data_IF_772291961255
#
_entry.id   IF_772291961255
#
_cell.length_a   1.000
_cell.length_b   1.000
_cell.length_c   1.000
_cell.angle_alpha   90.00
_cell.angle_beta   90.00
_cell.angle_gamma   90.00
#
_symmetry.space_group_name_H-M   'P 1'
#
loop_
_entity.id
_entity.type
_entity.pdbx_description
1 polymer ?
#
# COMPACT_ATOMS: atom_id res chain seq x y z
N UNK A 1 -25.41 -26.63 -5.88
CA UNK A 1 -25.57 -27.10 -4.42
C UNK A 1 -24.95 -28.02 -4.01
N UNK A 2 -24.07 -28.27 -2.82
CA UNK A 2 -22.79 -28.62 -2.62
C UNK A 2 -23.57 -30.33 -1.69
N UNK A 3 -24.67 -30.32 -1.56
CA UNK A 3 -25.00 -31.04 -0.59
C UNK A 3 -24.73 -31.26 0.90
N UNK A 4 -24.53 -32.40 1.49
CA UNK A 4 -23.80 -32.64 2.36
C UNK A 4 -22.28 -32.55 2.42
N UNK A 5 -21.82 -32.09 1.38
CA UNK A 5 -20.04 -31.86 1.49
C UNK A 5 -19.55 -31.24 2.46
N UNK A 6 -18.20 -31.97 2.99
CA UNK A 6 -17.82 -31.12 3.92
C UNK A 6 -16.40 -31.46 3.78
N UNK A 7 -15.37 -30.21 4.00
CA UNK A 7 -13.79 -30.62 3.97
C UNK A 7 -13.62 -31.47 5.12
N UNK A 8 -12.04 -31.65 4.70
CA UNK A 8 -11.42 -32.99 5.12
C UNK A 8 -11.21 -32.12 6.76
N UNK A 9 -11.48 -32.56 7.93
CA UNK A 9 -11.01 -32.37 8.99
C UNK A 9 -9.26 -31.93 9.32
N UNK A 10 -8.57 -32.55 8.48
CA UNK A 10 -7.06 -32.48 8.57
C UNK A 10 -6.47 -30.72 7.71
N UNK A 11 -7.26 -31.18 6.68
CA UNK A 11 -7.21 -29.76 5.35
C UNK A 11 -7.59 -28.64 6.15
N UNK A 12 -8.72 -28.45 7.23
CA UNK A 12 -8.80 -27.53 7.89
C UNK A 12 -8.27 -26.96 8.83
N UNK A 13 -7.70 -28.01 9.70
CA UNK A 13 -7.01 -27.85 11.01
C UNK A 13 -5.39 -27.01 10.25
N UNK A 14 -4.76 -27.91 8.92
CA UNK A 14 -3.99 -27.19 8.52
C UNK A 14 -4.16 -25.73 7.77
N UNK A 15 -5.18 -25.84 7.48
CA UNK A 15 -5.78 -24.46 7.06
C UNK A 15 -5.59 -22.70 7.99
N UNK A 16 -6.47 -23.42 9.18
CA UNK A 16 -6.40 -22.91 10.66
C UNK A 16 -4.47 -22.58 11.25
N UNK A 17 -4.24 -23.11 11.29
CA UNK A 17 -2.81 -22.96 11.56
C UNK A 17 -1.56 -22.20 10.61
N UNK A 18 -1.82 -22.33 9.83
CA UNK A 18 -1.05 -21.40 8.37
C UNK A 18 -2.08 -19.98 8.46
N UNK A 19 -2.77 -20.17 8.79
CA UNK A 19 -3.80 -18.29 9.27
C UNK A 19 -3.22 -18.08 10.87
N UNK A 20 -2.93 -19.22 11.62
CA UNK A 20 -2.95 -18.68 12.52
C UNK A 20 -1.45 -18.37 13.12
N UNK A 21 -0.38 -18.61 12.47
CA UNK A 21 1.15 -18.17 11.61
C UNK A 21 0.99 -17.07 11.24
N UNK A 22 0.37 -16.63 9.97
CA UNK A 22 0.49 -16.22 9.17
C UNK A 22 -0.42 -14.26 10.20
N UNK A 23 -1.22 -14.44 11.01
CA UNK A 23 -1.77 -13.50 12.25
C UNK A 23 -0.30 -13.39 12.82
N UNK A 24 0.54 -13.97 13.76
CA UNK A 24 1.31 -13.98 14.32
C UNK A 24 2.40 -12.84 13.53
N UNK A 25 2.92 -12.86 12.07
CA UNK A 25 3.22 -12.18 11.28
C UNK A 25 2.91 -11.05 10.83
N UNK A 26 1.69 -10.67 10.85
CA UNK A 26 0.50 -9.69 10.70
C UNK A 26 1.13 -8.78 11.96
N UNK A 27 0.92 -9.23 13.66
CA UNK A 27 0.36 -8.33 14.31
C UNK A 27 2.44 -8.01 14.71
N UNK A 28 2.91 -9.19 14.42
CA UNK A 28 4.44 -7.88 14.74
C UNK A 28 4.49 -7.05 13.60
N UNK A 29 4.27 -6.91 12.56
CA UNK A 29 4.76 -5.94 11.23
C UNK A 29 3.74 -4.75 11.60
N UNK A 30 2.28 -4.81 11.70
CA UNK A 30 1.52 -3.95 12.00
C UNK A 30 0.99 -3.36 13.27
N UNK A 31 1.84 -3.90 14.31
CA UNK A 31 1.50 -3.52 16.04
C UNK A 31 1.74 -1.91 16.00
N UNK A 32 1.48 -1.64 17.25
CA UNK A 32 2.12 -0.45 17.39
C UNK A 32 3.38 -0.25 17.95
N UNK A 33 4.33 0.79 17.42
CA UNK A 33 5.52 1.51 16.59
C UNK A 33 5.92 2.54 17.28
N UNK A 34 7.13 2.67 17.82
CA UNK A 34 7.94 4.25 17.81
C UNK A 34 8.26 4.74 16.76
N UNK A 35 8.59 3.92 15.99
CA UNK A 35 9.77 3.80 14.63
C UNK A 35 9.79 5.25 13.85
N UNK A 36 10.43 6.27 13.89
CA UNK A 36 10.08 6.98 12.92
C UNK A 36 11.17 7.07 11.42
N UNK A 37 10.69 7.42 10.68
CA UNK A 37 9.83 6.82 9.62
C UNK A 37 9.39 5.62 10.18
N UNK A 38 7.72 5.29 10.19
CA UNK A 38 7.33 3.94 10.09
C UNK A 38 7.39 2.94 8.70
N UNK A 39 7.09 1.53 9.05
CA UNK A 39 7.00 0.66 7.83
C UNK A 39 5.16 1.22 7.74
N UNK A 40 5.39 1.12 6.06
CA UNK A 40 3.68 0.97 5.41
C UNK A 40 2.69 -0.51 6.64
N UNK A 41 3.59 -1.32 6.94
CA UNK A 41 2.65 -2.25 7.83
C UNK A 41 2.47 -1.42 9.02
N UNK A 42 3.23 -1.03 9.64
CA UNK A 42 2.62 -0.27 11.12
C UNK A 42 1.62 0.98 10.46
N UNK A 43 1.80 1.83 9.58
CA UNK A 43 0.78 2.80 9.11
C UNK A 43 -0.63 2.06 8.83
N UNK A 44 -0.28 1.14 8.00
CA UNK A 44 -1.81 0.24 7.82
C UNK A 44 -2.31 -0.41 9.11
N UNK A 45 -1.56 -0.84 9.68
CA UNK A 45 -1.72 -1.00 11.47
C UNK A 45 -2.81 -0.34 11.62
N UNK A 46 -2.08 0.91 12.16
CA UNK A 46 -2.46 2.23 12.87
C UNK A 46 -3.91 2.22 12.20
N UNK A 47 -4.19 2.64 11.03
CA UNK A 47 -5.29 3.23 10.25
C UNK A 47 -6.47 1.87 10.73
N UNK A 48 -5.64 0.57 10.33
CA UNK A 48 -7.05 -0.78 10.64
C UNK A 48 -7.69 -0.58 12.14
N UNK A 49 -6.55 -0.44 12.72
CA UNK A 49 -7.09 0.11 14.48
C UNK A 49 -8.03 1.19 14.23
N UNK A 50 -7.79 1.80 14.10
CA UNK A 50 -8.35 3.08 14.25
C UNK A 50 -10.00 3.67 13.63
N UNK A 51 -10.14 2.62 12.30
CA UNK A 51 -11.14 2.32 11.22
C UNK A 51 -12.52 1.73 11.99
N UNK A 52 -13.93 2.13 11.28
CA UNK A 52 -14.88 1.67 12.26
C UNK A 52 -15.07 0.26 10.80
N UNK A 53 -15.98 -1.17 11.17
CA UNK A 53 -16.40 -2.39 10.84
C UNK A 53 -17.04 -1.56 9.48
N UNK A 54 -17.67 -0.22 8.92
CA UNK A 54 -18.14 -0.17 8.14
C UNK A 54 -17.00 0.69 6.78
N UNK A 55 -15.79 1.47 7.09
CA UNK A 55 -14.71 2.11 6.19
C UNK A 55 -14.60 1.62 5.24
N UNK A 56 -14.50 1.76 3.98
CA UNK A 56 -13.57 1.27 3.14
C UNK A 56 -12.33 1.42 2.77
N UNK A 57 -11.10 0.82 2.68
CA UNK A 57 -9.86 0.48 2.66
C UNK A 57 -9.74 0.92 1.05
N UNK A 58 -9.48 1.50 0.72
CA UNK A 58 -9.29 1.58 -0.96
C UNK A 58 -7.80 1.79 -1.54
N UNK A 59 -7.15 1.34 -2.35
CA UNK A 59 -5.53 1.58 -2.86
C UNK A 59 -5.52 0.92 -4.27
N UNK A 60 -4.02 0.84 -4.95
CA UNK A 60 -4.03 0.51 -6.04
C UNK A 60 -2.48 -0.28 -6.80
N UNK A 61 -1.53 0.61 -6.54
CA UNK A 61 -0.48 0.33 -7.18
C UNK A 61 1.19 0.82 -6.11
N UNK A 62 1.51 0.02 -7.14
CA UNK A 62 3.32 0.44 -5.71
C UNK A 62 3.15 -1.17 -4.92
N UNK A 63 4.09 -0.77 -4.07
CA UNK A 63 4.20 -1.78 -2.76
C UNK A 63 3.23 -1.57 -1.66
N UNK A 64 2.40 -0.70 -1.48
CA UNK A 64 1.35 -0.02 -0.40
C UNK A 64 0.16 -1.06 -0.71
N UNK A 65 -0.40 -1.62 -1.69
CA UNK A 65 -0.87 -2.46 -2.10
C UNK A 65 -1.03 -3.81 -1.32
N UNK A 66 0.73 -4.32 -1.75
CA UNK A 66 1.03 -5.51 -0.93
C UNK A 66 0.75 -5.42 0.24
N UNK A 67 1.51 -4.41 0.91
CA UNK A 67 1.15 -3.93 2.41
C UNK A 67 -0.37 -4.15 2.96
N UNK A 68 -1.31 -3.43 1.71
CA UNK A 68 -2.37 -3.55 2.51
C UNK A 68 -2.86 -5.34 2.66
N UNK A 69 -2.56 -5.45 1.42
CA UNK A 69 -3.21 -6.94 1.12
C UNK A 69 -2.80 -7.87 1.95
N UNK A 70 -1.63 -7.67 3.01
CA UNK A 70 -1.03 -8.38 3.86
C UNK A 70 -1.26 -7.93 5.51
N UNK A 71 -1.60 -6.91 5.46
CA UNK A 71 -1.60 -6.30 6.82
C UNK A 71 -3.36 -6.04 7.02
N UNK A 72 -3.56 -5.48 6.00
CA UNK A 72 -5.23 -5.29 6.10
C UNK A 72 -6.40 -6.03 6.70
N UNK A 73 -7.16 -6.09 8.05
CA UNK A 73 -8.27 -7.11 8.81
C UNK A 73 -9.79 -6.42 8.12
N UNK A 74 -10.37 -7.12 7.09
CA UNK A 74 -11.22 -6.68 7.08
C UNK A 74 -12.13 -7.44 7.90
N UNK A 75 -13.53 -6.65 8.04
CA UNK A 75 -14.15 -6.62 9.12
C UNK A 75 -15.59 -6.99 8.72
N UNK A 76 -16.19 -6.26 7.39
CA UNK A 76 -16.97 -6.83 7.02
C UNK A 76 -16.94 -6.81 5.07
N UNK A 77 -18.07 -7.57 4.49
CA UNK A 77 -17.49 -7.66 3.48
C UNK A 77 -18.13 -6.31 2.68
N UNK A 78 -17.29 -6.05 1.33
CA UNK A 78 -17.24 -4.48 0.64
C UNK A 78 -16.45 -3.43 1.43
N UNK A 79 -15.77 -3.70 1.74
CA UNK A 79 -14.82 -2.77 3.02
C UNK A 79 -13.52 -2.72 2.75
N UNK A 80 -12.91 -3.92 1.18
CA UNK A 80 -11.44 -3.35 1.10
C UNK A 80 -11.61 -3.53 -0.67
N UNK A 81 -11.31 -2.49 -1.19
CA UNK A 81 -10.97 -2.42 -2.43
C UNK A 81 -9.38 -2.18 -2.95
N UNK A 82 -9.11 -2.61 -4.29
CA UNK A 82 -7.82 -2.70 -4.49
C UNK A 82 -7.38 -2.94 -6.36
N UNK A 83 -7.49 -1.89 -6.79
CA UNK A 83 -6.93 -2.23 -8.06
C UNK A 83 -5.63 -2.90 -8.31
N UNK A 84 -5.75 -4.11 -8.32
CA UNK A 84 -3.80 -4.96 -8.27
C UNK A 84 -3.91 -5.50 -9.79
N UNK A 85 -5.36 -5.30 -10.77
CA UNK A 85 -4.84 -6.25 -11.46
C UNK A 85 -4.00 -5.73 -12.94
N UNK A 86 -4.16 -4.29 -12.86
CA UNK A 86 -3.34 -4.01 -13.99
C UNK A 86 -2.32 -2.96 -13.37
N UNK A 87 -2.54 -2.58 -11.89
CA UNK A 87 -1.77 -1.79 -11.36
C UNK A 87 -1.88 -0.34 -11.25
N UNK A 88 -2.98 0.30 -11.89
CA UNK A 88 -2.91 1.53 -12.37
C UNK A 88 -2.63 2.92 -10.96
N UNK A 89 -1.42 3.13 -11.26
CA UNK A 89 -1.01 4.60 -10.78
C UNK A 89 -1.86 5.50 -10.78
N UNK A 90 -3.05 6.57 -9.71
CA UNK A 90 -3.84 7.44 -9.75
C UNK A 90 -5.16 6.96 -9.94
N UNK A 91 -5.52 5.54 -9.57
CA UNK A 91 -7.04 5.22 -9.19
C UNK A 91 -7.12 5.44 -7.71
N UNK A 92 -6.32 5.49 -7.20
CA UNK A 92 -6.41 5.57 -5.36
C UNK A 92 -7.75 6.63 -5.12
N UNK A 93 -6.97 7.84 -5.74
CA UNK A 93 -8.29 9.37 -5.64
C UNK A 93 -9.16 9.12 -6.74
N UNK A 94 -9.29 9.16 -7.31
CA UNK A 94 -10.42 8.87 -8.51
C UNK A 94 -11.46 7.57 -8.08
N UNK A 95 -10.23 6.21 -7.53
CA UNK A 95 -11.57 5.51 -7.64
C UNK A 95 -12.15 5.69 -5.87
N UNK A 96 -11.67 6.36 -4.77
CA UNK A 96 -12.01 6.81 -3.80
C UNK A 96 -12.99 7.68 -3.64
N UNK A 97 -12.81 8.39 -4.43
CA UNK A 97 -13.70 9.70 -5.04
C UNK A 97 -15.45 8.72 -5.31
N UNK A 98 -14.81 7.80 -6.32
CA UNK A 98 -16.30 7.36 -7.15
C UNK A 98 -16.92 6.39 -6.11
N UNK A 99 -16.05 6.00 -5.04
CA UNK A 99 -16.61 5.21 -3.75
C UNK A 99 -17.62 5.42 -3.18
N UNK A 100 -16.79 7.18 -3.22
CA UNK A 100 -17.74 7.96 -2.20
C UNK A 100 -19.32 8.19 -2.66
N UNK A 101 -18.98 8.79 -3.64
CA UNK A 101 -20.33 9.02 -4.92
C UNK A 101 -21.06 7.79 -4.94
N UNK A 102 -20.96 6.71 -4.82
CA UNK A 102 -21.88 5.30 -4.86
C UNK A 102 -22.25 5.10 -3.27
N UNK A 103 -21.47 5.07 -2.46
CA UNK A 103 -22.06 5.14 -0.91
C UNK A 103 -21.57 6.30 0.18
N UNK A 104 -22.56 7.65 -0.29
CA UNK A 104 -22.07 8.60 0.81
C UNK A 104 -21.99 8.38 1.97
N UNK A 105 -22.84 7.54 2.96
CA UNK A 105 -23.06 7.05 4.22
C UNK A 105 -21.78 6.35 4.65
N UNK A 106 -20.65 5.79 4.14
CA UNK A 106 -19.36 5.18 4.51
C UNK A 106 -18.07 6.16 4.51
N UNK A 107 -17.80 6.00 5.32
CA UNK A 107 -15.92 6.85 5.37
C UNK A 107 -15.04 6.20 4.16
N UNK A 108 -14.17 6.94 3.28
CA UNK A 108 -13.24 5.97 2.46
C UNK A 108 -12.17 6.63 2.66
N UNK A 109 -11.15 5.30 2.86
CA UNK A 109 -10.26 5.80 3.15
C UNK A 109 -8.91 4.86 1.94
N UNK A 110 -8.08 6.23 1.23
CA UNK A 110 -7.34 6.28 0.25
C UNK A 110 -6.08 5.91 0.91
N UNK A 111 -5.69 4.85 0.50
CA UNK A 111 -4.02 4.46 0.33
C UNK A 111 -3.72 5.07 -0.63
N UNK A 112 -2.40 6.09 -0.92
CA UNK A 112 -1.57 6.55 -1.94
C UNK A 112 -0.26 6.58 -1.61
N UNK A 113 0.68 5.78 -2.64
CA UNK A 113 1.90 6.36 -2.54
C UNK A 113 2.32 7.73 -3.04
N UNK A 114 3.75 8.59 -2.60
CA UNK A 114 3.93 9.30 -3.34
C UNK A 114 4.07 9.81 -4.21
N UNK A 115 4.64 8.52 -5.26
CA UNK A 115 4.38 8.65 -6.49
C UNK A 115 3.14 8.62 -7.48
N UNK A 116 2.48 7.61 -6.79
CA UNK A 116 0.65 7.36 -7.51
C UNK A 116 0.06 8.34 -7.29
N UNK A 117 0.53 9.43 -5.78
CA UNK A 117 -0.53 10.93 -5.98
C UNK A 117 -0.10 11.91 -7.22
N UNK A 118 1.19 11.69 -7.19
CA UNK A 118 1.70 12.54 -7.98
C UNK A 118 1.26 12.61 -9.36
N UNK A 119 1.10 11.41 -9.51
CA UNK A 119 0.33 10.88 -10.92
C UNK A 119 -1.20 11.33 -11.54
N UNK A 120 -1.42 11.41 -10.43
CA UNK A 120 -3.11 11.90 -10.65
C UNK A 120 -3.68 12.27 -9.01
N UNK A 121 -4.10 13.53 -9.23
CA UNK A 121 -4.08 13.87 -7.56
C UNK A 121 -5.41 15.00 -8.07
N UNK A 122 -5.57 15.31 -8.90
CA UNK A 122 -6.32 16.57 -9.50
C UNK A 122 -7.91 16.21 -8.62
N UNK A 123 -8.58 14.84 -9.03
CA UNK A 123 -9.79 14.47 -8.21
C UNK A 123 -9.82 15.07 -6.81
N UNK A 124 -8.56 15.45 -5.97
CA UNK A 124 -8.66 15.88 -4.31
C UNK A 124 -10.03 17.31 -4.55
N UNK A 125 -9.19 18.52 -6.01
CA UNK A 125 -10.50 19.19 -5.97
C UNK A 125 -11.89 18.81 -6.51
N UNK A 126 -11.87 17.97 -6.86
CA UNK A 126 -13.34 17.42 -7.59
C UNK A 126 -14.06 16.58 -6.20
N UNK A 127 -13.55 15.92 -5.27
CA UNK A 127 -13.79 15.87 -4.12
C UNK A 127 -14.25 16.88 -2.92
N UNK A 128 -13.55 18.16 -3.31
CA UNK A 128 -14.15 19.89 -2.22
C UNK A 128 -15.26 19.97 -3.13
N UNK A 129 -15.59 20.44 -4.64
CA UNK A 129 -16.37 21.01 -5.22
C UNK A 129 -17.78 20.24 -5.20
N UNK A 130 -17.95 18.73 -4.90
CA UNK A 130 -18.94 18.09 -4.88
C UNK A 130 -19.59 17.63 -3.31
N UNK A 131 -18.49 17.93 -2.91
CA UNK A 131 -18.65 17.70 -0.91
C UNK A 131 -18.91 16.35 -1.04
N UNK A 132 -18.25 15.21 -1.64
CA UNK A 132 -17.84 13.87 -1.48
C UNK A 132 -16.62 13.53 -0.61
N UNK A 133 -16.33 14.06 0.61
CA UNK A 133 -15.36 13.25 1.75
C UNK A 133 -15.01 12.27 1.33
N UNK A 134 -13.45 12.39 1.59
CA UNK A 134 -12.57 11.19 1.56
C UNK A 134 -11.51 11.76 2.59
N UNK A 135 -10.94 10.58 3.52
CA UNK A 135 -9.75 10.37 3.73
C UNK A 135 -8.43 9.81 2.83
N UNK A 136 -7.83 10.51 2.86
CA UNK A 136 -6.27 10.06 1.39
C UNK A 136 -5.05 10.35 2.91
N UNK A 137 -4.29 9.20 2.77
CA UNK A 137 -3.16 8.37 3.61
C UNK A 137 -1.55 8.63 2.38
N UNK A 138 -1.14 9.62 2.55
CA UNK A 138 -0.21 9.48 1.44
C UNK A 138 1.23 9.08 2.25
N UNK A 139 1.91 8.05 2.23
CA UNK A 139 2.74 7.53 2.31
C UNK A 139 4.05 7.41 1.44
N UNK A 140 4.77 8.82 2.09
CA UNK A 140 5.77 8.84 1.22
C UNK A 140 6.86 8.29 2.22
N UNK A 141 8.09 7.60 1.20
CA UNK A 141 8.86 6.96 1.10
C UNK A 141 10.05 7.64 0.57
N UNK A 142 9.61 8.65 -0.61
CA UNK A 142 10.93 9.49 -1.21
C UNK A 142 11.22 8.38 -2.89
N UNK A 143 9.80 8.19 -3.09
CA UNK A 143 9.78 7.36 -4.67
C UNK A 143 9.25 6.18 -4.99
N UNK A 144 9.69 6.03 -5.97
CA UNK A 144 9.14 4.04 -6.43
C UNK A 144 9.63 3.26 -5.85
N UNK A 145 9.45 3.83 -4.52
CA UNK A 145 10.37 1.92 -3.67
C UNK A 145 10.34 0.66 -3.73
N UNK A 146 9.25 0.48 -4.47
CA UNK A 146 9.28 -1.20 -5.33
C UNK A 146 9.64 -1.23 -6.40
N UNK A 147 9.86 -0.79 -7.31
CA UNK A 147 10.25 -0.95 -8.26
C UNK A 147 12.27 -0.78 -8.14
N UNK A 148 12.58 -0.07 -7.49
CA UNK A 148 13.67 0.12 -6.64
C UNK A 148 13.85 -1.83 -5.86
N UNK A 149 13.47 -2.24 -5.39
CA UNK A 149 13.28 -2.84 -4.81
C UNK A 149 13.55 -4.55 -5.83
N UNK A 150 12.42 -4.28 -6.49
CA UNK A 150 12.11 -5.13 -7.58
C UNK A 150 13.76 -5.39 -8.44
N UNK A 151 14.13 -4.13 -9.00
CA UNK A 151 15.95 -3.96 -9.83
C UNK A 151 16.91 -4.19 -8.66
N UNK A 152 16.82 -4.71 -7.38
CA UNK A 152 17.74 -4.71 -6.05
C UNK A 152 17.87 -6.34 -5.98
N UNK A 153 16.49 -6.48 -5.89
CA UNK A 153 16.36 -8.03 -5.73
C UNK A 153 16.47 -9.02 -7.43
N UNK A 154 16.81 -8.32 -8.70
CA UNK A 154 17.01 -9.39 -9.41
C UNK A 154 18.26 -8.58 -9.56
N UNK A 155 19.33 -8.51 -9.22
CA UNK A 155 20.97 -8.18 -9.09
C UNK A 155 21.29 -6.54 -9.88
N UNK A 156 20.45 -5.82 -9.96
CA UNK A 156 20.41 -4.62 -10.76
C UNK A 156 21.04 -3.67 -9.68
N UNK A 157 21.41 -2.26 -10.20
CA UNK A 157 21.77 -1.60 -9.06
C UNK A 157 20.69 -0.75 -9.00
N UNK A 158 20.96 0.14 -7.49
CA UNK A 158 19.67 1.46 -7.66
C UNK A 158 19.61 2.56 -8.73
N UNK A 159 18.88 2.60 -9.28
CA UNK A 159 18.69 4.08 -10.22
C UNK A 159 17.47 4.56 -10.54
N UNK A 160 17.87 6.15 -9.62
CA UNK A 160 16.96 6.81 -9.82
C UNK A 160 15.52 6.31 -9.75
N UNK A 161 15.14 5.56 -9.04
CA UNK A 161 14.12 4.96 -8.49
C UNK A 161 13.27 6.05 -7.13
N UNK A 162 14.44 6.37 -6.23
CA UNK A 162 14.17 7.12 -4.99
C UNK A 162 14.73 8.20 -5.27
N UNK A 163 14.07 9.70 -4.54
CA UNK A 163 14.73 10.84 -4.35
C UNK A 163 16.66 10.94 -4.09
N UNK A 164 16.53 9.91 -3.30
CA UNK A 164 18.14 9.66 -2.32
C UNK A 164 19.00 9.68 -3.64
N UNK A 165 19.12 9.17 -4.53
CA UNK A 165 19.57 8.46 -5.90
C UNK A 165 19.60 9.38 -7.40
N UNK A 166 18.52 10.42 -7.23
CA UNK A 166 18.64 11.48 -8.12
C UNK A 166 20.01 12.33 -8.13
N UNK A 167 20.54 12.87 -9.22
CA UNK A 167 21.42 13.88 -9.15
C UNK A 167 21.18 14.86 -9.09
N UNK A 168 20.41 15.45 -8.05
CA UNK A 168 20.11 16.81 -7.62
C UNK A 168 20.25 17.27 -6.70
N UNK A 169 21.21 18.21 -6.43
CA UNK A 169 21.89 19.43 -5.56
C UNK A 169 20.87 19.83 -4.98
N UNK A 170 20.33 19.51 -3.28
CA UNK A 170 19.35 20.34 -2.86
C UNK A 170 18.10 20.18 -3.01
N UNK A 171 17.69 18.91 -3.35
CA UNK A 171 16.55 17.94 -3.66
C UNK A 171 15.55 18.71 -2.43
N UNK A 172 14.48 19.38 -2.96
CA UNK A 172 13.44 19.99 -1.73
C UNK A 172 12.25 18.51 -2.23
N UNK A 173 11.70 18.17 -0.98
CA UNK A 173 10.52 17.44 -1.19
C UNK A 173 8.66 17.85 -1.15
N UNK A 174 8.37 17.32 -2.09
CA UNK A 174 6.96 17.90 -2.64
C UNK A 174 6.31 17.82 -1.48
N UNK A 175 5.57 19.22 -0.97
CA UNK A 175 4.93 18.96 0.54
C UNK A 175 3.19 18.74 -0.10
N UNK A 176 2.94 17.52 0.03
CA UNK A 176 1.61 16.96 -0.13
C UNK A 176 0.53 17.51 0.54
N UNK A 177 0.51 18.12 1.49
CA UNK A 177 -0.18 18.70 2.77
C UNK A 177 -0.61 19.81 1.97
N UNK A 178 0.23 21.29 2.05
CA UNK A 178 0.40 22.35 0.67
C UNK A 178 -0.53 22.25 -0.15
N UNK A 179 -0.25 21.30 -1.10
CA UNK A 179 -0.91 20.70 -2.08
C UNK A 179 -2.07 20.23 -2.06
N UNK A 180 -2.61 19.50 -1.18
CA UNK A 180 -4.08 19.16 -1.15
C UNK A 180 -4.45 20.09 -0.72
N UNK A 181 -4.56 21.52 0.49
CA UNK A 181 -4.40 22.27 0.64
C UNK A 181 -5.12 23.44 0.17
N UNK A 182 -4.27 23.86 -0.92
CA UNK A 182 -4.18 24.81 -2.36
C UNK A 182 -5.75 24.12 -3.02
N UNK A 183 -6.11 22.78 -3.08
CA UNK A 183 -7.01 22.61 -3.79
C UNK A 183 -8.53 22.69 -2.92
N UNK A 184 -8.01 23.37 -1.78
CA UNK A 184 -9.39 23.47 -0.90
C UNK A 184 -9.55 22.25 0.55
N UNK A 185 -8.76 21.20 0.12
CA UNK A 185 -9.00 20.06 1.13
C UNK A 185 -8.40 20.54 2.77
N UNK A 186 -8.94 19.84 3.58
CA UNK A 186 -7.44 20.04 4.95
C UNK A 186 -6.88 18.94 4.74
N UNK A 187 -5.39 19.56 5.61
CA UNK A 187 -4.45 18.20 5.52
C UNK A 187 -3.56 18.60 6.65
N UNK A 188 -2.92 17.75 6.90
CA UNK A 188 -1.68 17.65 8.23
C UNK A 188 -0.50 16.43 7.74
N UNK A 189 0.59 17.08 8.00
CA UNK A 189 1.83 16.38 8.11
C UNK A 189 2.25 15.75 9.55
N UNK A 190 2.37 14.11 9.54
CA UNK A 190 2.73 13.46 11.01
C UNK A 190 4.35 13.11 10.40
N UNK A 191 4.46 12.57 11.65
CA UNK A 191 5.91 12.03 12.30
C UNK A 191 5.68 10.60 12.57
N UNK A 192 4.87 10.07 13.39
CA UNK A 192 4.57 9.25 14.38
C UNK A 192 3.49 8.52 13.56
N UNK A 193 3.61 7.01 14.77
CA UNK A 193 2.60 6.29 14.63
C UNK A 193 1.30 7.09 15.57
N UNK A 194 1.61 7.83 16.61
CA UNK A 194 0.30 8.01 17.58
C UNK A 194 0.05 9.31 17.16
N UNK A 195 0.37 10.47 16.27
CA UNK A 195 0.49 11.51 15.81
C UNK A 195 -0.53 10.98 14.65
N UNK A 196 -0.26 9.55 13.64
CA UNK A 196 -1.24 9.21 12.75
C UNK A 196 -2.37 8.77 12.74
N UNK A 197 -2.64 7.74 14.14
CA UNK A 197 -4.13 7.84 15.01
C UNK A 197 -4.72 9.02 15.14
N UNK A 198 -4.09 10.25 15.68
CA UNK A 198 -4.62 11.36 16.12
C UNK A 198 -5.40 12.56 14.96
N UNK A 199 -4.53 12.02 13.96
CA UNK A 199 -5.00 12.95 12.48
C UNK A 199 -6.11 11.89 12.24
N UNK A 200 -5.79 10.66 11.92
CA UNK A 200 -7.05 9.93 11.57
C UNK A 200 -8.60 10.38 12.50
N UNK A 201 -8.53 10.39 13.48
CA UNK A 201 -9.65 10.85 14.38
C UNK A 201 -9.74 12.07 14.19
N UNK A 202 -9.18 13.59 13.95
CA UNK A 202 -9.42 14.47 13.11
C UNK A 202 -10.45 14.60 12.14
N UNK A 203 -9.81 13.44 11.04
CA UNK A 203 -10.25 13.16 9.87
C UNK A 203 -11.29 12.86 9.06
N UNK A 204 -11.49 12.01 10.36
CA UNK A 204 -12.96 11.36 10.67
C UNK A 204 -14.36 12.37 10.80
N UNK A 205 -13.67 13.58 12.08
CA UNK A 205 -14.39 14.52 11.99
C UNK A 205 -14.72 15.70 11.44
N UNK A 206 -13.86 15.51 10.56
CA UNK A 206 -14.20 16.81 9.04
C UNK A 206 -14.99 16.80 8.15
N UNK A 207 -15.35 17.88 7.86
CA UNK A 207 -16.46 18.13 7.08
C UNK A 207 -16.08 17.92 5.50
N UNK A 208 -14.81 17.80 5.05
CA UNK A 208 -14.77 17.78 3.69
C UNK A 208 -13.12 16.63 3.51
N UNK A 209 -12.62 16.49 2.80
CA UNK A 209 -11.69 15.74 1.68
C UNK A 209 -10.41 16.32 2.79
N UNK A 210 -10.05 15.12 3.27
CA UNK A 210 -8.99 15.74 4.85
C UNK A 210 -7.66 14.72 4.20
N UNK A 211 -6.14 14.96 3.97
CA UNK A 211 -5.09 14.54 3.25
C UNK A 211 -4.17 14.40 4.16
N UNK A 212 -3.50 12.89 4.90
CA UNK A 212 -2.51 12.72 5.68
C UNK A 212 -1.38 12.53 5.72
N UNK A 213 -0.60 13.19 5.28
CA UNK A 213 1.19 12.81 4.63
C UNK A 213 2.22 12.17 5.92
N UNK A 214 2.41 11.16 6.13
CA UNK A 214 3.48 10.13 6.83
C UNK A 214 4.49 9.93 5.90
N UNK A 215 6.08 10.14 6.62
CA UNK A 215 6.38 9.61 5.72
C UNK A 215 6.95 8.17 6.25
N UNK A 216 7.59 7.58 5.18
CA UNK A 216 7.36 6.08 5.43
C UNK A 216 8.92 5.47 5.00
N UNK A 217 9.30 4.16 5.71
CA UNK A 217 10.23 3.60 5.48
C UNK A 217 10.43 3.03 4.12
N UNK A 218 11.23 3.34 2.86
CA UNK A 218 11.51 2.88 1.51
C UNK A 218 11.90 1.80 1.39
N UNK A 219 12.60 1.03 2.78
CA UNK A 219 13.34 -0.62 2.51
C UNK A 219 12.56 -1.77 3.45
N UNK A 220 11.65 -1.41 4.19
CA UNK A 220 10.76 -1.90 5.36
C UNK A 220 9.58 -2.59 4.51
N UNK A 221 9.84 -3.94 4.79
CA UNK A 221 8.28 -4.37 3.71
C UNK A 221 8.21 -6.00 5.16
N UNK A 222 6.89 -6.10 5.12
CA UNK A 222 6.10 -7.34 5.49
C UNK A 222 6.96 -9.10 5.12
N UNK A 223 6.94 -9.59 5.96
CA UNK A 223 7.47 -10.71 5.27
C UNK A 223 6.31 -11.60 4.22
N UNK A 224 6.52 -12.74 3.64
CA UNK A 224 5.36 -13.87 3.05
C UNK A 224 5.60 -13.31 1.50
N UNK A 225 6.45 -12.87 1.31
CA UNK A 225 6.27 -12.59 -0.84
C UNK A 225 6.52 -13.84 -1.14
N UNK A 226 5.72 -14.65 -2.02
CA UNK A 226 6.18 -15.60 -2.85
C UNK A 226 6.90 -15.29 -4.29
N UNK A 227 7.47 -16.54 -4.98
CA UNK A 227 8.08 -16.40 -6.12
C UNK A 227 7.09 -16.51 -7.03
N UNK A 228 7.34 -15.60 -8.15
CA UNK A 228 6.29 -14.83 -9.03
C UNK A 228 7.48 -14.83 -10.25
N UNK A 229 7.11 -14.92 -11.68
CA UNK A 229 8.06 -14.98 -13.26
C UNK A 229 7.89 -13.45 -13.23
N UNK A 230 9.24 -12.54 -12.76
CA UNK A 230 9.57 -11.66 -12.84
C UNK A 230 11.19 -11.82 -13.75
N UNK A 231 10.80 -11.15 -14.97
CA UNK A 231 11.81 -11.42 -16.30
C UNK A 231 13.28 -10.93 -15.67
N UNK A 232 14.26 -10.99 -15.52
CA UNK A 232 15.85 -11.13 -15.84
C UNK A 232 16.40 -10.83 -16.71
N UNK A 233 17.18 -9.74 -17.03
CA UNK A 233 17.97 -9.24 -18.27
C UNK A 233 19.06 -11.45 -18.92
N UNK A 234 18.98 -11.34 -19.94
CA UNK A 234 20.10 -12.44 -20.13
C UNK A 234 21.00 -12.47 -20.44
N UNK A 235 21.58 -10.87 -20.55
CA UNK A 235 22.80 -10.48 -20.77
C UNK A 235 23.39 -9.37 -19.85
N UNK A 236 23.98 -9.39 -18.76
CA UNK A 236 24.91 -8.70 -18.05
C UNK A 236 25.97 -8.88 -17.94
N UNK A 237 26.72 -7.59 -17.47
CA UNK A 237 28.50 -7.60 -16.98
C UNK A 237 28.30 -8.09 -15.47
N UNK A 238 27.43 -7.58 -14.71
CA UNK A 238 26.57 -7.75 -13.26
C UNK A 238 26.46 -9.33 -12.92
N UNK A 239 27.69 -9.70 -11.75
CA UNK A 239 27.28 -10.97 -11.31
C UNK A 239 26.24 -11.36 -10.74
N UNK A 240 25.48 -10.00 -10.26
CA UNK A 240 24.47 -10.53 -9.40
C UNK A 240 23.31 -10.22 -9.90
N UNK A 241 23.24 -9.82 -11.63
CA UNK A 241 21.87 -10.33 -12.32
C UNK A 241 22.46 -11.76 -13.02
N UNK A 242 23.42 -12.68 -13.56
CA UNK A 242 23.77 -13.45 -13.85
C UNK A 242 23.22 -14.64 -12.46
N UNK A 243 23.43 -14.12 -11.19
CA UNK A 243 23.22 -15.03 -10.33
C UNK A 243 21.37 -14.54 -10.29
N UNK A 244 20.81 -13.84 -10.48
CA UNK A 244 19.40 -13.78 -10.39
C UNK A 244 18.79 -14.21 -11.86
N UNK A 245 19.45 -14.54 -12.98
CA UNK A 245 18.87 -15.16 -14.09
C UNK A 245 18.71 -16.36 -13.70
N UNK A 246 20.00 -17.29 -13.11
CA UNK A 246 20.25 -18.71 -12.85
C UNK A 246 19.28 -18.95 -11.75
N UNK A 247 18.88 -18.33 -11.07
CA UNK A 247 17.84 -18.73 -9.92
C UNK A 247 16.20 -18.22 -10.44
N UNK A 248 16.00 -17.11 -11.60
CA UNK A 248 14.99 -17.22 -12.16
C UNK A 248 14.65 -18.20 -12.92
N UNK A 249 15.61 -19.16 -13.79
CA UNK A 249 15.45 -20.44 -14.43
C UNK A 249 15.28 -21.85 -13.79
N UNK A 250 16.21 -21.71 -12.50
CA UNK A 250 15.68 -22.96 -11.89
C UNK A 250 14.10 -22.77 -11.22
N UNK A 251 13.73 -21.38 -10.56
CA UNK A 251 12.19 -21.14 -10.12
C UNK A 251 11.32 -21.53 -11.26
N UNK A 252 11.26 -20.79 -12.59
CA UNK A 252 10.50 -21.53 -13.95
C UNK A 252 10.67 -23.28 -13.72
N UNK A 253 11.07 -23.83 -13.86
CA UNK A 253 11.15 -25.23 -13.68
C UNK A 253 10.59 -25.96 -12.46
N UNK A 254 10.12 -25.32 -11.46
CA UNK A 254 9.45 -25.59 -10.39
C UNK A 254 8.39 -25.32 -10.31
N UNK A 255 7.99 -24.27 -11.44
CA UNK A 255 6.11 -23.41 -11.43
C UNK A 255 5.61 -24.53 -12.28
N UNK A 256 4.63 -25.10 -11.38
CA UNK A 256 2.97 -25.28 -11.67
C UNK A 256 2.43 -25.17 -13.50
N UNK A 257 2.88 -25.48 -14.08
CA UNK A 257 2.40 -25.34 -15.77
C UNK A 257 0.81 -26.17 -15.71
N UNK A 258 0.00 -25.17 -15.31
CA UNK A 258 -1.39 -25.65 -15.62
C UNK A 258 -2.06 -26.61 -14.88
N UNK A 259 -3.41 -26.52 -14.90
CA UNK A 259 -3.99 -27.63 -14.89
C UNK A 259 -5.13 -28.43 -15.59
#
# INVERSE_FOLDING_TARGET
ALGNWAGSPAWIETAQGHYAEWNQTVDQHSGPSDAVPPSYGQVVGAINRSCDSTDLALTAAGGLPGELCKNWKTRSIGTFDCEFGFSCMGYEIAGGWGAKMADPSRDVIVFVGDGSYLMLNSDIYSTVLTGHKMIVIVCDNGGFSVINRLQNFKGSASFNNLLQDCKVENLQGVDFVQHATSMGALGEQVESIAELEAAFKRAKAADRTYVICIKTQPSQWTPGDAWWDVGVPEVSDREEVRQARSDHSEGQKRQRLGV
#
